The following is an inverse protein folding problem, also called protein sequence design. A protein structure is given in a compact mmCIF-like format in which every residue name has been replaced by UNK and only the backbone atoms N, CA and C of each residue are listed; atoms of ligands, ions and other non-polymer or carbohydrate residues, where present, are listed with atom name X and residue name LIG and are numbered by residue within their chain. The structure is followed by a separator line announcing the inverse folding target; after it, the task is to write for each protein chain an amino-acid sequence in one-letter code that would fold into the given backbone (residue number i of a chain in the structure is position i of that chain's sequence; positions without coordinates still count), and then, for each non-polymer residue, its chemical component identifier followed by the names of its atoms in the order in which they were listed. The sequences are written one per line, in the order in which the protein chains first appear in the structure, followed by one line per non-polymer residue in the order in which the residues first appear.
data_IF_684614399578
#
_entry.id   IF_684614399578
#
_cell.length_a   1.000
_cell.length_b   1.000
_cell.length_c   1.000
_cell.angle_alpha   90.00
_cell.angle_beta   90.00
_cell.angle_gamma   90.00
#
_symmetry.space_group_name_H-M   'P 1'
#
loop_
_entity.id
_entity.type
_entity.pdbx_description
1 polymer ?
#
# COMPACT_ATOMS: atom_id res chain seq x y z
N UNK A 1 3.91 12.92 -37.82
CA UNK A 1 3.52 13.78 -36.10
C UNK A 1 4.04 12.76 -35.18
N UNK A 2 4.91 13.20 -34.42
CA UNK A 2 5.83 12.87 -33.15
C UNK A 2 4.83 12.57 -32.27
N UNK A 3 4.56 11.27 -32.24
CA UNK A 3 4.07 10.85 -30.88
C UNK A 3 4.44 10.76 -29.75
N UNK A 4 4.20 11.88 -29.13
CA UNK A 4 5.01 12.59 -27.93
C UNK A 4 4.46 11.27 -26.95
N UNK A 5 2.97 11.04 -26.87
CA UNK A 5 2.49 10.13 -25.94
C UNK A 5 3.12 8.42 -25.80
N UNK A 6 3.40 8.19 -26.93
CA UNK A 6 4.02 6.72 -26.77
C UNK A 6 5.81 6.63 -26.99
N UNK A 7 6.08 7.99 -27.40
CA UNK A 7 7.44 7.78 -26.66
C UNK A 7 7.86 7.99 -25.38
N UNK A 8 7.00 9.06 -24.64
CA UNK A 8 6.85 8.94 -23.09
C UNK A 8 6.63 7.51 -22.30
N UNK A 9 6.21 6.54 -22.59
CA UNK A 9 6.25 5.68 -22.15
C UNK A 9 7.31 4.88 -22.42
N UNK A 10 8.05 4.30 -23.69
CA UNK A 10 9.30 4.16 -23.97
C UNK A 10 10.71 4.86 -22.96
N UNK A 11 10.28 6.29 -22.82
CA UNK A 11 11.33 7.25 -21.71
C UNK A 11 10.83 6.91 -20.25
N UNK A 12 10.02 6.34 -19.91
CA UNK A 12 9.37 5.77 -18.70
C UNK A 12 9.95 4.60 -18.08
N UNK A 13 10.31 3.48 -19.50
CA UNK A 13 10.56 2.40 -19.65
C UNK A 13 12.42 2.23 -19.26
N UNK A 14 12.51 2.74 -20.15
CA UNK A 14 14.25 2.67 -20.09
C UNK A 14 15.29 3.56 -19.75
N UNK A 15 14.55 4.46 -19.18
CA UNK A 15 15.40 6.29 -19.24
C UNK A 15 14.89 6.20 -17.52
N UNK A 16 13.66 6.44 -16.89
CA UNK A 16 13.16 6.06 -15.71
C UNK A 16 12.95 4.53 -14.87
N UNK A 17 13.16 3.48 -15.76
CA UNK A 17 12.65 2.67 -15.15
C UNK A 17 11.85 2.44 -14.02
N UNK A 18 10.90 2.86 -14.18
CA UNK A 18 9.05 2.81 -13.25
C UNK A 18 8.94 1.43 -13.16
N UNK A 19 8.34 1.39 -12.21
CA UNK A 19 7.61 0.07 -12.17
C UNK A 19 6.31 0.17 -12.66
N UNK A 20 5.92 -1.30 -13.19
CA UNK A 20 4.32 -1.02 -14.03
C UNK A 20 3.31 -0.49 -13.86
N UNK A 21 3.08 -0.19 -12.46
CA UNK A 21 2.06 0.38 -11.39
C UNK A 21 2.32 1.86 -11.58
N UNK A 22 3.61 2.32 -12.01
CA UNK A 22 3.84 4.10 -12.35
C UNK A 22 3.76 4.19 -13.39
N UNK A 23 3.92 3.36 -14.45
CA UNK A 23 3.63 3.17 -15.74
C UNK A 23 2.30 3.51 -16.08
N UNK A 24 1.96 2.63 -15.62
CA UNK A 24 0.33 2.53 -15.91
C UNK A 24 -0.51 3.67 -15.33
N UNK A 25 -0.18 4.29 -14.16
CA UNK A 25 -0.95 5.29 -13.32
C UNK A 25 -0.31 7.13 -14.24
N UNK A 26 1.15 7.26 -14.76
CA UNK A 26 1.57 7.68 -15.73
C UNK A 26 0.75 8.03 -17.16
N UNK A 27 0.88 7.00 -17.51
CA UNK A 27 0.46 7.06 -19.09
C UNK A 27 -1.12 7.25 -18.99
N UNK A 28 -2.01 6.55 -18.18
CA UNK A 28 -3.49 7.07 -17.85
C UNK A 28 -3.43 8.61 -17.49
N UNK A 29 -2.93 9.40 -16.07
CA UNK A 29 -2.77 10.48 -16.25
C UNK A 29 -2.15 11.66 -17.17
N UNK A 30 -1.26 11.38 -18.15
CA UNK A 30 -1.12 12.10 -19.19
C UNK A 30 -1.97 11.78 -20.23
N UNK A 31 -2.86 10.48 -20.30
CA UNK A 31 -3.79 10.64 -21.12
C UNK A 31 -4.96 11.24 -21.61
N UNK A 32 -5.28 11.56 -19.79
CA UNK A 32 -6.14 12.46 -19.48
C UNK A 32 -5.76 13.78 -20.14
N UNK A 33 -4.95 14.20 -19.16
CA UNK A 33 -4.77 15.38 -19.66
C UNK A 33 -4.68 16.12 -21.27
N UNK A 34 -4.27 15.10 -22.26
CA UNK A 34 -4.07 15.69 -23.38
C UNK A 34 -5.23 15.99 -24.23
N UNK A 35 -6.06 14.91 -23.43
CA UNK A 35 -7.45 14.28 -23.84
C UNK A 35 -8.16 15.88 -23.27
N UNK A 36 -7.47 16.51 -22.11
CA UNK A 36 -8.50 17.95 -22.01
C UNK A 36 -7.99 18.84 -22.65
N UNK A 37 -6.22 18.93 -22.64
CA UNK A 37 -6.02 20.31 -23.94
C UNK A 37 -6.43 20.44 -25.13
N UNK A 38 -6.99 19.12 -25.60
CA UNK A 38 -7.25 18.51 -26.83
C UNK A 38 -9.12 19.44 -26.61
N UNK A 39 -9.91 19.36 -25.86
CA UNK A 39 -11.08 19.55 -25.71
C UNK A 39 -10.86 21.27 -25.80
N UNK A 40 -9.91 21.99 -24.80
CA UNK A 40 -9.94 23.25 -24.91
C UNK A 40 -9.02 23.70 -26.36
N UNK A 41 -9.28 23.04 -27.43
CA UNK A 41 -8.95 23.38 -28.96
C UNK A 41 -7.19 23.28 -28.68
N UNK A 42 -6.52 23.10 -27.90
CA UNK A 42 -4.50 22.79 -27.50
C UNK A 42 -4.65 21.80 -28.08
N UNK A 43 -4.53 21.25 -29.32
CA UNK A 43 -4.06 19.91 -29.87
C UNK A 43 -2.54 19.73 -29.42
N UNK A 44 -1.62 20.35 -29.98
CA UNK A 44 -0.19 20.42 -29.37
C UNK A 44 0.34 20.74 -27.92
N UNK A 45 0.62 19.42 -27.54
CA UNK A 45 0.84 19.71 -26.11
C UNK A 45 1.85 20.35 -25.38
N UNK A 46 3.09 21.11 -26.81
CA UNK A 46 4.17 21.99 -26.41
C UNK A 46 3.72 23.10 -26.25
N UNK A 47 2.68 23.84 -26.48
CA UNK A 47 2.18 25.00 -26.18
C UNK A 47 1.56 25.25 -24.82
N UNK A 48 0.99 24.13 -24.49
CA UNK A 48 0.70 24.56 -23.26
C UNK A 48 1.69 25.57 -22.33
N UNK A 49 1.11 26.37 -21.67
CA UNK A 49 1.88 26.95 -20.64
C UNK A 49 1.59 26.21 -19.07
N UNK A 50 2.39 27.09 -18.22
CA UNK A 50 1.64 27.06 -17.03
C UNK A 50 0.53 27.38 -16.05
N UNK A 51 -0.40 28.29 -16.94
CA UNK A 51 -1.21 28.67 -16.57
C UNK A 51 -2.64 26.85 -16.78
N UNK A 52 -2.13 26.93 -18.28
CA UNK A 52 -3.18 25.87 -19.01
C UNK A 52 -2.97 24.51 -17.51
N UNK A 53 -1.96 23.91 -17.11
CA UNK A 53 -1.59 22.71 -15.95
C UNK A 53 -2.55 23.91 -14.70
N UNK A 54 -2.17 24.83 -14.95
CA UNK A 54 -2.64 25.17 -13.56
C UNK A 54 -4.36 24.75 -13.40
N UNK A 55 -5.24 25.55 -14.86
CA UNK A 55 -6.25 25.45 -14.64
C UNK A 55 -6.75 23.60 -14.85
N UNK A 56 -6.08 23.18 -15.80
CA UNK A 56 -6.11 21.66 -15.42
C UNK A 56 -6.66 21.34 -13.84
N UNK A 57 -5.43 21.33 -13.32
CA UNK A 57 -5.16 21.11 -11.73
C UNK A 57 -6.35 21.54 -10.94
N UNK A 58 -7.04 22.82 -11.24
CA UNK A 58 -7.96 23.32 -10.05
C UNK A 58 -9.42 22.58 -10.76
N UNK A 59 -9.45 22.00 -12.17
CA UNK A 59 -10.66 21.76 -12.29
C UNK A 59 -10.56 20.29 -11.78
N UNK A 60 -9.47 19.41 -11.75
CA UNK A 60 -9.56 17.81 -11.43
C UNK A 60 -9.80 17.96 -9.47
N UNK A 61 -9.43 19.28 -8.87
CA UNK A 61 -9.32 19.33 -7.47
C UNK A 61 -10.69 20.06 -7.06
N UNK A 62 -11.58 20.49 -7.85
CA UNK A 62 -13.15 21.03 -8.32
C UNK A 62 -14.04 19.57 -8.18
N UNK A 63 -13.31 18.72 -9.08
CA UNK A 63 -14.28 17.57 -9.59
C UNK A 63 -14.15 16.28 -8.05
N UNK A 64 -13.68 17.11 -7.19
CA UNK A 64 -13.97 16.11 -6.14
C UNK A 64 -12.78 15.02 -5.87
N UNK A 65 -11.53 15.70 -6.77
CA UNK A 65 -10.45 13.96 -6.82
C UNK A 65 -9.92 14.30 -5.19
N UNK A 66 -8.96 13.24 -5.08
CA UNK A 66 -8.33 13.00 -3.51
C UNK A 66 -7.19 14.37 -4.07
N UNK A 67 -6.50 15.36 -2.74
CA UNK A 67 -5.38 15.73 -2.98
C UNK A 67 -3.70 14.53 -3.59
N UNK A 68 -3.93 13.28 -2.98
CA UNK A 68 -3.05 12.70 -3.08
C UNK A 68 -3.21 11.95 -4.70
N UNK A 69 -4.21 11.88 -5.45
CA UNK A 69 -4.34 11.96 -7.11
C UNK A 69 -4.07 13.19 -7.68
N UNK A 70 -4.54 14.64 -7.03
CA UNK A 70 -3.55 15.52 -7.54
C UNK A 70 -2.50 15.62 -7.57
N UNK A 71 -1.70 15.50 -6.45
CA UNK A 71 -0.22 15.57 -6.04
C UNK A 71 0.24 14.11 -7.42
N UNK A 72 -0.56 13.41 -7.78
CA UNK A 72 -0.08 12.18 -8.15
C UNK A 72 0.41 12.69 -10.32
N UNK A 73 -1.30 13.03 -10.22
CA UNK A 73 -1.41 13.91 -11.39
C UNK A 73 -0.47 15.16 -11.76
N UNK A 74 0.23 15.61 -11.18
CA UNK A 74 1.00 16.98 -11.20
C UNK A 74 2.33 16.29 -11.75
N UNK A 75 2.37 15.18 -10.93
CA UNK A 75 3.93 14.46 -10.57
C UNK A 75 4.13 13.81 -12.18
N UNK A 76 3.14 13.07 -12.86
CA UNK A 76 2.93 12.70 -13.86
C UNK A 76 3.20 13.69 -15.24
N UNK A 77 2.53 15.10 -15.07
CA UNK A 77 2.99 16.00 -15.67
C UNK A 77 4.55 16.68 -15.75
N UNK A 78 4.74 17.32 -14.96
CA UNK A 78 6.17 17.50 -14.17
C UNK A 78 6.92 16.21 -15.21
N UNK A 79 6.83 14.99 -14.78
CA UNK A 79 7.89 13.91 -15.73
C UNK A 79 7.39 13.90 -17.29
N UNK A 80 6.17 14.18 -17.81
CA UNK A 80 5.92 14.24 -19.35
C UNK A 80 6.50 15.41 -19.92
N UNK A 81 6.57 16.85 -19.18
CA UNK A 81 7.43 18.21 -19.51
C UNK A 81 9.09 17.75 -19.34
N UNK A 82 9.36 17.27 -18.30
CA UNK A 82 10.79 16.90 -18.24
C UNK A 82 11.54 16.17 -19.32
N UNK A 83 10.46 15.09 -19.74
CA UNK A 83 10.65 13.81 -20.86
C UNK A 83 10.83 15.51 -22.34
N UNK A 84 9.68 15.92 -22.61
CA UNK A 84 9.95 17.08 -23.93
C UNK A 84 11.24 18.01 -23.68
N UNK A 85 11.46 18.38 -22.59
CA UNK A 85 13.13 18.93 -22.94
C UNK A 85 14.04 18.29 -22.53
N UNK A 86 14.06 16.92 -22.22
CA UNK A 86 15.19 16.03 -22.91
C UNK A 86 15.67 15.92 -24.07
N UNK A 87 14.07 15.59 -24.65
CA UNK A 87 14.39 15.50 -26.19
C UNK A 87 14.12 16.84 -26.67
N UNK A 88 14.96 18.24 -25.93
CA UNK A 88 15.08 19.47 -26.91
C UNK A 88 13.70 19.60 -27.82
N UNK A 89 12.35 19.06 -27.34
CA UNK A 89 11.08 19.70 -28.42
C UNK A 89 10.55 21.11 -27.69
N UNK A 90 10.80 21.39 -26.24
CA UNK A 90 10.62 22.53 -25.53
C UNK A 90 11.83 22.83 -24.69
N UNK A 91 12.18 24.51 -24.00
CA UNK A 91 13.02 24.52 -23.67
C UNK A 91 13.19 24.66 -22.48
N UNK A 92 11.57 24.47 -21.52
CA UNK A 92 11.90 24.64 -20.17
C UNK A 92 10.25 24.10 -20.00
N UNK A 93 10.15 23.17 -18.63
CA UNK A 93 8.96 22.48 -18.05
C UNK A 93 8.15 23.45 -17.46
N UNK A 94 6.98 23.58 -18.07
CA UNK A 94 5.76 24.93 -17.93
C UNK A 94 5.02 24.16 -16.33
N UNK A 95 5.26 23.16 -16.12
CA UNK A 95 4.79 22.58 -14.53
C UNK A 95 5.95 22.57 -13.33
N UNK A 96 6.93 22.90 -13.86
CA UNK A 96 7.61 23.63 -12.51
C UNK A 96 6.78 24.86 -12.08
N UNK A 97 7.30 24.80 -10.62
CA UNK A 97 7.12 25.53 -10.12
C UNK A 97 5.32 25.95 -9.38
N UNK A 98 4.91 25.04 -9.89
CA UNK A 98 3.16 24.57 -9.68
C UNK A 98 3.79 24.58 -8.14
N UNK A 99 2.88 24.91 -7.13
CA UNK A 99 2.81 24.10 -5.71
C UNK A 99 1.05 23.92 -5.61
N UNK A 100 1.03 22.77 -4.88
CA UNK A 100 0.11 22.21 -4.09
C UNK A 100 -0.50 22.74 -2.77
N UNK A 101 -1.62 23.48 -2.41
CA UNK A 101 -1.74 23.73 -0.72
C UNK A 101 -1.31 22.33 -0.13
N UNK A 102 -0.43 22.47 0.86
CA UNK A 102 0.29 21.63 1.93
C UNK A 102 -0.81 21.33 2.99
N UNK A 103 -1.88 19.90 2.31
CA UNK A 103 -2.76 19.43 3.74
C UNK A 103 -1.63 18.58 4.82
N UNK A 104 -2.35 19.03 5.85
CA UNK A 104 -2.14 18.23 7.12
C UNK A 104 -1.89 16.62 6.58
N UNK A 105 -1.18 15.80 7.19
CA UNK A 105 -0.88 14.82 6.67
C UNK A 105 -1.67 14.10 7.78
N UNK A 106 -2.80 13.76 7.93
CA UNK A 106 -3.82 13.17 8.77
C UNK A 106 -3.12 11.79 9.00
N UNK A 107 -2.91 11.46 10.63
CA UNK A 107 -2.25 10.39 10.90
C UNK A 107 -2.95 9.24 11.03
N UNK A 108 -2.45 8.39 10.36
CA UNK A 108 -3.14 6.79 9.93
C UNK A 108 -3.89 6.36 10.69
N UNK A 109 -5.07 5.85 10.60
CA UNK A 109 -5.64 5.10 11.31
C UNK A 109 -5.37 3.64 11.74
N UNK A 110 -4.90 3.66 13.15
CA UNK A 110 -4.81 2.86 13.62
C UNK A 110 -5.63 1.35 14.34
N UNK A 111 -6.15 0.58 14.59
CA UNK A 111 -6.75 -0.49 15.13
C UNK A 111 -6.09 -0.72 16.71
N UNK A 112 -7.42 -0.41 17.79
CA UNK A 112 -6.75 -0.73 19.17
C UNK A 112 -6.37 -2.35 19.18
N UNK A 113 -5.85 -2.91 19.93
CA UNK A 113 -5.83 -4.21 20.19
C UNK A 113 -7.08 -5.19 20.20
N UNK A 114 -8.02 -4.26 20.88
CA UNK A 114 -9.64 -5.17 20.80
C UNK A 114 -10.26 -5.34 19.88
N UNK A 115 -9.52 -4.06 18.83
CA UNK A 115 -10.23 -3.56 17.24
C UNK A 115 -9.90 -5.01 16.34
N UNK A 116 -8.60 -5.25 16.53
CA UNK A 116 -7.70 -6.23 16.17
C UNK A 116 -8.76 -7.51 16.16
N UNK A 117 -8.64 -7.53 17.99
CA UNK A 117 -9.67 -9.37 18.53
C UNK A 117 -10.79 -9.27 17.75
N UNK A 118 -10.99 -7.96 17.76
CA UNK A 118 -13.02 -8.54 17.29
C UNK A 118 -13.19 -8.57 15.62
N UNK A 119 -11.69 -7.77 14.58
CA UNK A 119 -11.82 -8.01 13.49
C UNK A 119 -11.11 -9.59 13.13
N UNK A 120 -10.71 -10.03 13.96
CA UNK A 120 -10.07 -11.45 13.84
C UNK A 120 -11.34 -12.37 14.17
N UNK A 121 -12.12 -12.39 14.68
CA UNK A 121 -13.11 -12.96 15.72
C UNK A 121 -14.01 -13.40 14.92
N UNK A 122 -14.30 -12.52 13.58
CA UNK A 122 -15.50 -12.43 12.67
C UNK A 122 -16.01 -13.90 11.82
N UNK A 123 -14.48 -14.13 11.04
CA UNK A 123 -14.45 -15.40 9.67
C UNK A 123 -15.12 -16.55 10.88
N UNK A 124 -16.24 -17.35 10.25
CA UNK A 124 -16.65 -18.38 11.02
C UNK A 124 -15.81 -19.51 10.05
N UNK A 125 -14.61 -20.63 10.91
CA UNK A 125 -14.03 -21.22 10.57
C UNK A 125 -14.87 -22.58 10.15
N UNK A 126 -15.40 -22.72 10.27
CA UNK A 126 -16.86 -23.91 9.80
C UNK A 126 -16.89 -24.17 8.64
N UNK A 127 -17.04 -22.96 7.58
CA UNK A 127 -16.68 -23.30 6.47
C UNK A 127 -15.08 -23.02 5.88
N UNK A 128 -15.41 -23.29 4.31
CA UNK A 128 -13.91 -23.19 3.73
C UNK A 128 -13.31 -21.71 3.51
N UNK A 129 -14.13 -20.99 3.50
CA UNK A 129 -14.22 -19.49 2.83
C UNK A 129 -14.05 -18.76 4.10
N UNK A 130 -14.45 -18.87 5.68
CA UNK A 130 -14.04 -18.28 6.36
C UNK A 130 -13.31 -18.72 7.03
N UNK A 131 -12.38 -20.34 6.88
CA UNK A 131 -11.43 -20.65 7.00
C UNK A 131 -9.79 -19.73 6.66
N UNK A 132 -10.04 -19.52 5.40
CA UNK A 132 -9.34 -18.64 4.28
C UNK A 132 -9.29 -17.37 5.00
N UNK A 133 -10.24 -16.81 5.14
CA UNK A 133 -10.58 -15.21 5.64
C UNK A 133 -9.86 -15.29 6.79
N UNK A 134 -10.29 -15.77 7.64
CA UNK A 134 -9.48 -15.71 8.77
C UNK A 134 -7.70 -16.31 8.82
N UNK A 135 -7.36 -16.88 8.13
CA UNK A 135 -5.72 -16.98 7.82
C UNK A 135 -5.29 -15.99 7.16
N UNK A 136 -5.89 -15.91 6.37
CA UNK A 136 -5.75 -14.33 5.45
C UNK A 136 -5.46 -12.99 6.39
N UNK A 137 -6.27 -12.89 7.44
CA UNK A 137 -6.65 -11.48 8.53
C UNK A 137 -5.15 -11.73 9.40
N UNK A 138 -5.11 -13.05 10.31
CA UNK A 138 -4.10 -13.59 10.92
C UNK A 138 -2.85 -13.18 10.74
N UNK A 139 -3.04 -13.75 9.51
CA UNK A 139 -1.11 -14.02 8.62
C UNK A 139 -0.82 -11.81 8.32
N UNK A 140 -2.15 -11.09 7.83
CA UNK A 140 -1.49 -10.16 7.86
C UNK A 140 -1.49 -9.65 8.79
N UNK A 141 -1.77 -9.51 10.28
CA UNK A 141 -1.80 -9.18 10.85
C UNK A 141 -0.54 -9.18 12.04
N UNK A 142 -0.17 -10.81 12.04
CA UNK A 142 0.97 -11.69 12.29
C UNK A 142 2.29 -11.02 11.67
N UNK A 143 2.56 -10.69 10.44
CA UNK A 143 3.27 -10.04 9.60
C UNK A 143 3.70 -8.95 8.93
N UNK A 144 2.34 -7.89 9.06
CA UNK A 144 2.33 -6.48 8.58
C UNK A 144 2.74 -6.81 7.25
N UNK A 145 2.57 -8.01 6.55
CA UNK A 145 2.47 -7.98 4.46
C UNK A 145 1.93 -6.86 3.95
N UNK A 146 2.38 -6.16 3.37
CA UNK A 146 1.45 -5.38 1.98
C UNK A 146 0.74 -6.83 1.46
N UNK A 147 -0.59 -6.05 1.04
CA UNK A 147 -1.78 -6.97 0.56
C UNK A 147 -1.30 -7.68 -0.65
N UNK A 148 -0.46 -7.17 -1.63
CA UNK A 148 0.49 -7.75 -2.50
C UNK A 148 1.04 -8.83 -2.11
N UNK A 149 1.88 -8.55 -1.31
CA UNK A 149 2.72 -10.14 -1.01
C UNK A 149 2.27 -11.05 -0.13
N UNK A 150 0.81 -10.27 0.35
CA UNK A 150 -0.20 -11.59 1.17
C UNK A 150 -0.63 -12.23 -0.03
N UNK A 151 -1.34 -11.47 -1.22
CA UNK A 151 -1.77 -12.31 -2.27
C UNK A 151 -0.77 -13.42 -3.10
N UNK A 152 0.34 -12.82 -3.28
CA UNK A 152 1.39 -13.19 -4.00
C UNK A 152 2.18 -14.40 -3.04
N UNK A 153 1.84 -14.83 -2.11
CA UNK A 153 2.22 -16.27 -1.63
C UNK A 153 1.77 -17.46 -2.24
N UNK A 154 2.93 -18.20 -2.73
CA UNK A 154 2.47 -19.59 -2.50
C UNK A 154 2.76 -20.40 -1.22
N UNK A 155 2.85 -21.93 -1.72
CA UNK A 155 2.24 -23.07 -0.74
C UNK A 155 3.81 -23.13 0.08
N UNK A 156 5.17 -22.77 -0.41
CA UNK A 156 6.09 -22.70 -0.20
C UNK A 156 6.93 -22.09 0.21
N UNK A 157 6.47 -20.59 0.61
CA UNK A 157 6.83 -19.47 1.19
C UNK A 157 5.92 -19.59 2.33
N UNK A 158 5.70 -20.45 2.66
CA UNK A 158 5.21 -20.50 4.16
C UNK A 158 5.87 -22.36 4.88
N UNK A 159 6.50 -22.08 5.94
CA UNK A 159 6.74 -23.22 7.06
C UNK A 159 6.04 -23.20 8.03
N UNK A 160 5.44 -23.61 8.23
CA UNK A 160 4.53 -24.25 9.65
C UNK A 160 4.75 -24.73 10.63
N UNK A 161 6.19 -25.49 10.57
CA UNK A 161 7.12 -26.72 11.50
C UNK A 161 8.05 -25.65 11.99
N UNK A 162 8.50 -24.42 11.80
CA UNK A 162 8.83 -23.66 12.37
C UNK A 162 8.82 -22.39 12.57
N UNK A 163 7.50 -22.32 12.35
CA UNK A 163 6.50 -20.95 12.12
C UNK A 163 7.25 -19.79 11.58
N UNK A 164 7.80 -19.86 10.29
CA UNK A 164 8.15 -18.61 9.41
C UNK A 164 7.48 -18.55 8.03
N UNK A 165 7.25 -17.00 7.26
CA UNK A 165 6.92 -17.17 5.69
C UNK A 165 8.21 -16.62 5.31
N UNK A 166 8.73 -16.81 4.20
CA UNK A 166 9.52 -16.20 3.28
C UNK A 166 8.72 -15.64 2.13
N UNK A 167 9.49 -14.44 2.99
CA UNK A 167 8.52 -13.34 1.69
C UNK A 167 9.72 -12.86 0.13
N UNK A 168 9.65 -13.61 -0.62
CA UNK A 168 10.35 -12.46 -1.96
C UNK A 168 9.37 -11.82 -2.09
N UNK A 169 10.30 -10.49 -2.47
CA UNK A 169 10.03 -9.73 -3.59
C UNK A 169 10.93 -9.31 -3.96
N UNK A 170 10.64 -8.69 -5.32
CA UNK A 170 11.25 -8.23 -6.16
C UNK A 170 12.91 -7.05 -5.58
N UNK A 171 12.06 -6.37 -4.73
CA UNK A 171 14.15 -5.84 -4.23
C UNK A 171 14.13 -6.09 -2.89
N UNK A 172 13.63 -7.14 -1.98
CA UNK A 172 14.02 -7.70 -0.74
C UNK A 172 13.43 -8.82 -0.10
N UNK A 173 14.38 -9.88 -0.33
CA UNK A 173 13.52 -11.18 0.41
C UNK A 173 14.03 -11.12 1.87
N UNK A 174 13.12 -11.68 2.56
CA UNK A 174 13.17 -11.58 4.42
C UNK A 174 11.99 -12.79 4.61
N UNK A 175 12.76 -12.86 6.07
CA UNK A 175 11.66 -14.20 6.51
C UNK A 175 11.29 -13.26 7.79
N UNK A 176 9.94 -13.60 7.83
CA UNK A 176 9.44 -13.24 9.06
C UNK A 176 8.52 -13.99 9.61
N UNK A 177 9.12 -14.13 11.37
CA UNK A 177 8.51 -15.54 12.30
C UNK A 177 6.97 -15.12 12.18
N UNK A 178 5.79 -16.33 12.26
CA UNK A 178 4.82 -16.54 12.58
C UNK A 178 4.52 -16.45 13.95
N UNK A 179 3.60 -16.21 15.20
CA UNK A 179 3.05 -16.53 16.32
C UNK A 179 2.29 -17.65 15.92
N UNK A 180 2.31 -18.91 17.29
CA UNK A 180 1.44 -20.41 16.96
C UNK A 180 0.18 -20.27 17.04
N UNK A 181 -0.52 -18.99 17.45
CA UNK A 181 -1.80 -18.81 17.24
C UNK A 181 -2.00 -18.91 15.66
N UNK A 182 -1.74 -17.98 14.70
CA UNK A 182 -1.65 -17.57 13.71
C UNK A 182 -1.66 -19.05 12.82
N UNK A 183 -0.06 -19.28 13.50
CA UNK A 183 0.30 -21.19 12.99
C UNK A 183 -0.90 -21.99 12.55
N UNK A 184 -1.42 -22.16 13.88
CA UNK A 184 -2.46 -23.05 13.70
C UNK A 184 -3.98 -22.75 12.80
N UNK A 185 -4.13 -21.60 12.75
CA UNK A 185 -5.21 -21.05 11.61
C UNK A 185 -4.72 -21.23 10.23
N UNK A 186 -3.67 -21.19 10.12
CA UNK A 186 -3.24 -21.25 8.78
C UNK A 186 -2.66 -22.70 8.74
N UNK A 187 -2.79 -23.69 9.33
CA UNK A 187 -2.11 -25.02 9.06
C UNK A 187 -3.86 -25.52 8.87
N UNK A 188 -4.97 -25.14 10.08
CA UNK A 188 -6.27 -25.76 9.73
C UNK A 188 -6.61 -24.90 7.97
N UNK A 189 -6.72 -24.22 8.04
CA UNK A 189 -7.01 -23.48 6.61
C UNK A 189 -6.45 -24.07 5.05
N UNK A 190 -4.86 -24.71 5.75
CA UNK A 190 -3.98 -25.46 4.31
C UNK A 190 -4.57 -26.62 4.50
N UNK A 191 -4.50 -27.20 5.67
CA UNK A 191 -5.17 -28.97 5.43
C UNK A 191 -6.38 -29.25 5.44
N UNK A 192 -7.74 -27.98 5.66
CA UNK A 192 -8.67 -28.62 5.75
C UNK A 192 -9.87 -27.95 4.86
N UNK A 193 -9.63 -26.56 4.97
CA UNK A 193 -10.40 -25.82 4.35
C UNK A 193 -9.60 -25.91 2.16
N UNK A 194 -8.46 -25.21 2.04
CA UNK A 194 -7.88 -25.05 0.97
C UNK A 194 -8.05 -26.48 -0.24
N UNK A 195 -8.19 -27.62 0.06
CA UNK A 195 -8.14 -28.87 -0.37
C UNK A 195 -9.60 -28.69 -0.65
N UNK A 196 -10.71 -28.46 -0.52
CA UNK A 196 -12.23 -28.14 -0.75
C UNK A 196 -12.59 -26.76 -1.94
N UNK A 197 -11.27 -25.87 -1.87
CA UNK A 197 -11.29 -24.47 -2.46
C UNK A 197 -11.01 -24.90 -4.05
N UNK A 198 -9.79 -25.62 -3.73
CA UNK A 198 -8.75 -25.83 -4.92
C UNK A 198 -9.28 -27.18 -5.80
N UNK A 199 -9.45 -26.87 -7.61
CA UNK A 199 -9.83 -27.63 -8.24
C UNK A 199 -8.66 -28.35 -8.98
N UNK A 200 -7.54 -27.94 -9.32
CA UNK A 200 -6.43 -27.82 -9.49
C UNK A 200 -5.67 -27.93 -8.78
N UNK A 201 -4.92 -29.45 -8.94
CA UNK A 201 -3.60 -29.93 -7.68
C UNK A 201 -2.25 -28.80 -8.22
N UNK A 202 -1.71 -28.34 -9.31
CA UNK A 202 -0.76 -27.67 -9.59
C UNK A 202 -1.32 -25.69 -9.03
N UNK A 203 -2.75 -25.24 -8.61
CA UNK A 203 -2.47 -24.39 -8.21
C UNK A 203 -1.24 -24.28 -7.53
N UNK A 204 -0.50 -23.08 -7.06
CA UNK A 204 0.78 -22.98 -6.38
C UNK A 204 0.29 -22.20 -4.76
N UNK A 205 -0.99 -20.79 -5.35
CA UNK A 205 -0.85 -19.61 -4.49
C UNK A 205 -1.79 -20.14 -2.96
N UNK A 206 -1.33 -19.66 -2.07
CA UNK A 206 -1.45 -19.86 -0.92
C UNK A 206 -2.70 -19.72 -0.51
N UNK A 207 -3.19 -18.26 -0.77
CA UNK A 207 -4.91 -18.09 -0.98
C UNK A 207 -5.74 -18.06 -2.44
N UNK A 208 -6.83 -18.92 -1.95
CA UNK A 208 -7.56 -18.50 -3.15
C UNK A 208 -8.55 -18.11 -3.41
N UNK A 209 -9.53 -18.10 -4.63
CA UNK A 209 -11.20 -17.21 -4.38
C UNK A 209 -11.93 -18.59 -4.41
N UNK A 210 -12.88 -18.51 -4.71
CA UNK A 210 -14.33 -19.12 -4.82
C UNK A 210 -13.96 -20.42 -5.94
N UNK A 211 -13.68 -19.65 -6.67
CA UNK A 211 -13.21 -20.49 -7.90
C UNK A 211 -12.32 -21.02 -7.94
N UNK A 212 -11.01 -21.29 -7.07
CA UNK A 212 -9.84 -22.40 -6.75
C UNK A 212 -8.62 -21.41 -7.23
N UNK A 213 -8.59 -20.34 -7.62
CA UNK A 213 -7.26 -19.95 -8.60
C UNK A 213 -7.01 -18.65 -7.76
N UNK A 214 -5.66 -17.96 -7.52
CA UNK A 214 -5.24 -16.80 -6.63
C UNK A 214 -6.42 -15.73 -6.77
N UNK A 215 -6.66 -15.60 -5.07
CA UNK A 215 -7.22 -14.17 -5.00
C UNK A 215 -6.59 -13.13 -5.37
N UNK A 216 -7.86 -12.03 -5.88
CA UNK A 216 -7.09 -10.55 -5.89
C UNK A 216 -7.09 -9.66 -5.00
N UNK A 217 -6.44 -8.22 -5.02
CA UNK A 217 -6.28 -7.27 -4.34
C UNK A 217 -7.33 -7.04 -3.90
N UNK A 218 -8.50 -6.90 -5.41
CA UNK A 218 -9.96 -6.16 -4.76
C UNK A 218 -11.23 -7.11 -4.36
N UNK A 219 -10.58 -8.61 -4.63
CA UNK A 219 -11.10 -9.66 -3.56
C UNK A 219 -11.06 -9.43 -2.01
N UNK A 220 -9.70 -9.38 -1.57
CA UNK A 220 -9.38 -9.40 -0.43
C UNK A 220 -9.80 -8.07 0.22
N UNK A 221 -10.10 -6.84 -0.34
CA UNK A 221 -10.92 -5.62 0.27
C UNK A 221 -11.59 -5.98 0.31
N UNK A 222 -12.18 -6.39 0.06
CA UNK A 222 -14.20 -6.88 0.20
C UNK A 222 -14.24 -7.39 1.26
N UNK A 223 -13.39 -8.34 1.66
CA UNK A 223 -13.73 -9.29 2.36
C UNK A 223 -12.81 -8.74 4.03
N UNK A 224 -11.96 -7.39 3.84
CA UNK A 224 -11.63 -7.09 5.12
C UNK A 224 -12.65 -5.68 5.22
N UNK A 225 -13.70 -5.11 4.18
CA UNK A 225 -14.50 -4.17 4.26
C UNK A 225 -15.66 -5.18 5.13
N UNK A 226 -15.81 -6.30 4.74
CA UNK A 226 -17.29 -7.11 4.96
C UNK A 226 -17.59 -7.58 6.42
N UNK A 227 -15.96 -7.98 6.91
CA UNK A 227 -16.06 -8.12 8.48
C UNK A 227 -15.61 -6.92 9.43
N UNK A 228 -14.86 -5.53 8.80
CA UNK A 228 -14.87 -4.46 9.73
C UNK A 228 -16.79 -3.89 9.90
N UNK A 229 -17.67 -4.10 9.04
CA UNK A 229 -18.40 -4.11 8.94
C UNK A 229 -19.49 -4.56 10.21
N UNK A 230 -19.18 -6.02 10.38
CA UNK A 230 -19.81 -7.09 11.19
C UNK A 230 -19.38 -6.68 12.25
N UNK A 231 -17.84 -6.39 12.52
CA UNK A 231 -17.34 -6.45 14.11
C UNK A 231 -17.71 -5.13 14.48
N UNK A 232 -18.53 -4.08 13.67
CA UNK A 232 -19.23 -2.59 13.89
C UNK A 232 -18.15 -1.94 14.38
N UNK A 233 -16.87 -2.05 13.42
CA UNK A 233 -15.89 -0.87 13.52
C UNK A 233 -16.37 0.34 12.49
N UNK A 234 -16.58 1.08 13.59
CA UNK A 234 -16.83 2.63 12.92
C UNK A 234 -15.44 3.47 12.09
N UNK A 235 -14.10 2.75 12.02
CA UNK A 235 -13.11 3.64 11.18
C UNK A 235 -12.68 2.89 9.85
N UNK A 236 -12.45 3.32 8.89
CA UNK A 236 -12.33 3.27 7.49
C UNK A 236 -10.90 2.16 7.45
N UNK A 237 -10.76 1.04 7.49
CA UNK A 237 -9.80 -0.03 7.41
C UNK A 237 -9.68 -0.29 6.33
N UNK A 238 -8.33 -0.62 5.70
CA UNK A 238 -7.86 -0.79 4.71
C UNK A 238 -7.03 -1.83 5.11
N UNK A 239 -5.69 -2.75 4.00
CA UNK A 239 -4.63 -3.68 4.69
C UNK A 239 -3.61 -3.00 4.74
N UNK A 240 -3.97 -1.42 4.55
CA UNK A 240 -2.90 -0.44 4.64
C UNK A 240 -3.01 -0.31 6.60
N UNK A 241 -3.84 0.04 7.24
CA UNK A 241 -4.36 0.04 8.08
C UNK A 241 -4.21 -1.23 9.29
N UNK A 242 -3.95 -2.57 8.54
CA UNK A 242 -3.66 -3.66 9.28
C UNK A 242 -2.18 -3.79 9.80
N UNK A 243 -1.36 -3.36 8.30
CA UNK A 243 -0.02 -3.06 8.69
C UNK A 243 0.42 -1.86 9.61
N UNK A 244 -0.22 -0.83 9.55
CA UNK A 244 0.04 0.24 10.13
C UNK A 244 -0.24 -0.15 11.66
N UNK A 245 -1.10 -0.56 12.00
CA UNK A 245 -1.57 -1.58 13.53
C UNK A 245 -0.43 -2.27 14.08
N UNK A 246 -0.23 -3.24 13.21
CA UNK A 246 1.15 -4.15 13.23
C UNK A 246 2.19 -3.75 13.56
N UNK A 247 2.36 -2.33 13.10
CA UNK A 247 3.83 -1.87 13.53
C UNK A 247 3.93 -1.06 14.63
N UNK A 248 2.42 -0.43 14.94
CA UNK A 248 2.35 0.29 15.94
C UNK A 248 2.35 -0.35 17.18
N UNK A 249 1.61 -1.30 16.92
CA UNK A 249 1.74 -2.37 18.30
C UNK A 249 3.14 -2.96 18.91
N UNK A 250 3.69 -3.09 17.93
CA UNK A 250 5.57 -3.97 17.63
C UNK A 250 5.97 -2.89 18.99
N UNK A 251 6.05 -1.28 18.57
CA UNK A 251 6.85 -0.53 18.84
C UNK A 251 6.24 -0.12 20.22
N UNK A 252 4.74 -0.29 20.47
CA UNK A 252 4.26 -0.26 21.61
C UNK A 252 4.51 -1.26 22.98
N UNK A 253 4.75 -2.43 22.62
CA UNK A 253 5.63 -3.51 23.11
C UNK A 253 6.75 -3.30 22.97
N UNK A 254 7.59 -2.29 22.64
CA UNK A 254 9.36 -2.14 22.93
C UNK A 254 10.02 -2.87 21.66
N UNK A 255 9.30 -3.16 20.49
CA UNK A 255 10.38 -3.07 19.44
C UNK A 255 11.30 -1.75 19.03
N UNK A 256 12.39 -2.12 18.47
CA UNK A 256 13.11 -0.70 17.71
C UNK A 256 12.31 -0.80 16.50
N UNK A 257 12.63 0.64 16.20
CA UNK A 257 12.18 1.46 14.88
C UNK A 257 12.89 0.47 13.65
N UNK A 258 14.21 0.17 13.90
CA UNK A 258 14.66 -0.86 12.61
C UNK A 258 14.61 -2.19 12.31
N UNK A 259 14.22 -3.02 13.58
CA UNK A 259 13.44 -4.47 14.22
C UNK A 259 12.13 -4.60 12.55
N UNK A 260 11.44 -3.51 12.91
CA UNK A 260 10.22 -3.05 12.34
C UNK A 260 10.44 -2.63 10.43
N UNK A 261 11.46 -2.03 10.82
CA UNK A 261 11.74 -1.70 9.16
C UNK A 261 11.92 -3.01 8.34
N UNK A 262 13.03 -3.50 9.02
CA UNK A 262 13.60 -4.98 8.46
C UNK A 262 12.44 -6.24 8.28
N UNK A 263 11.58 -6.05 9.63
CA UNK A 263 10.11 -7.09 9.29
C UNK A 263 9.14 -6.14 7.86
N UNK A 264 9.19 -5.03 8.21
CA UNK A 264 7.84 -4.48 7.09
C UNK A 264 8.84 -4.39 5.68
N UNK A 265 10.20 -5.05 5.27
CA UNK A 265 10.95 -4.54 4.11
C UNK A 265 10.79 -3.12 3.33
N UNK A 266 10.88 -1.59 4.52
CA UNK A 266 10.67 -1.01 4.00
C UNK A 266 12.36 -0.08 3.42
N UNK A 267 12.16 0.13 2.12
CA UNK A 267 13.82 0.55 1.29
C UNK A 267 14.33 1.82 1.68
N UNK A 268 13.35 2.80 2.38
CA UNK A 268 13.56 3.95 2.73
C UNK A 268 12.68 4.06 4.17
N UNK A 269 13.29 5.23 5.03
CA UNK A 269 13.59 5.40 6.62
C UNK A 269 11.99 6.37 6.36
N UNK A 270 11.81 7.46 5.49
CA UNK A 270 11.11 7.93 5.22
C UNK A 270 9.58 7.51 5.52
N UNK A 271 9.07 6.32 5.13
CA UNK A 271 7.66 5.14 5.04
C UNK A 271 7.90 4.91 6.68
N UNK A 272 8.80 4.97 7.32
CA UNK A 272 8.93 4.24 8.98
C UNK A 272 8.83 5.93 9.71
N UNK A 273 9.25 6.84 9.15
CA UNK A 273 9.39 8.17 9.86
C UNK A 273 7.68 8.85 10.32
N UNK A 274 6.63 7.90 9.80
CA UNK A 274 5.07 8.04 10.06
C UNK A 274 5.35 7.60 11.97
N UNK A 275 6.21 6.78 11.92
CA UNK A 275 6.10 5.86 13.46
C UNK A 275 6.93 6.84 14.17
N UNK A 276 7.70 7.63 14.20
CA UNK A 276 8.44 8.43 14.70
C UNK A 276 7.84 9.49 16.02
N UNK A 277 6.53 9.33 15.89
CA UNK A 277 5.66 10.08 16.80
C UNK A 277 5.48 9.81 17.84
N UNK A 278 5.02 8.07 18.14
CA UNK A 278 5.12 6.82 18.78
C UNK A 278 6.25 7.14 19.56
N UNK A 279 7.67 6.83 18.74
CA UNK A 279 8.75 6.81 19.77
C UNK A 279 8.68 8.18 20.48
N UNK A 280 8.86 9.32 19.81
CA UNK A 280 9.02 10.40 20.88
C UNK A 280 7.99 10.44 21.61
N UNK A 281 6.55 10.19 21.82
CA UNK A 281 5.81 9.73 23.06
C UNK A 281 6.14 8.65 23.93
N UNK A 282 6.68 7.65 23.42
CA UNK A 282 7.23 6.51 24.40
C UNK A 282 8.42 7.11 25.31
N UNK A 283 9.97 7.65 24.50
CA UNK A 283 10.81 8.14 25.12
C UNK A 283 10.35 9.24 26.50
N UNK A 284 9.42 10.13 25.86
CA UNK A 284 8.72 11.24 26.62
C UNK A 284 8.23 10.39 28.09
N UNK A 285 7.60 9.39 27.82
CA UNK A 285 7.04 8.34 29.05
C UNK A 285 8.58 7.78 30.24
N UNK A 286 9.03 6.97 29.29
CA UNK A 286 10.48 6.39 29.81
C UNK A 286 10.96 7.60 30.75
N UNK A 287 11.30 8.67 30.01
CA UNK A 287 12.26 9.61 30.74
C UNK A 287 11.28 10.08 31.67
N UNK A 288 10.07 10.67 31.98
CA UNK A 288 9.23 10.82 33.20
C UNK A 288 9.50 9.56 34.01
N UNK A 289 9.42 8.62 33.58
CA UNK A 289 9.04 7.25 34.59
C UNK A 289 10.21 7.21 35.55
N UNK A 290 11.72 7.41 34.62
CA UNK A 290 12.67 6.75 35.10
C UNK A 290 14.17 8.24 35.60
N UNK A 291 13.73 9.16 35.17
CA UNK A 291 14.31 10.22 35.21
C UNK A 291 14.24 10.93 36.87
N UNK A 292 15.57 11.08 37.41
CA UNK A 292 15.34 11.16 39.14
C UNK A 292 14.71 12.75 39.22
N UNK A 293 14.79 13.53 38.28
CA UNK A 293 14.70 14.84 37.90
C UNK A 293 12.77 15.23 37.40
N UNK A 294 12.34 14.35 36.46
CA UNK A 294 11.18 14.30 36.07
C UNK A 294 9.86 13.76 36.87
N UNK A 295 10.67 13.73 38.11
CA UNK A 295 9.42 13.09 38.83
C UNK A 295 9.25 14.23 40.18
N UNK A 296 9.82 15.30 39.86
CA UNK A 296 9.22 16.10 40.99
C UNK A 296 8.53 17.08 40.39
N UNK A 297 7.70 16.84 40.21
CA UNK A 297 6.38 18.22 39.67
C UNK A 297 4.61 17.66 40.04
#
# INVERSE_FOLDING_TARGET
MVDYYKEFETYLIEKKHVSDNTLESYMRDIGQFLSYLKGKGMADPTKAGNGDIRTYISDIESAGRSHSTVMRVLASIRCYYQYLVFENVISENPAMGIKLAKMEKKLPSILTGQEIDLLLAQPDMSDAKGARDKAMLELLYATGLRVTELIDLNMQDINLSIGILHCASSKNERIIPIYPGAVKVLEHYITKARPLMVMDSDEKALFTNINGTRLTRQGFWKIIKAYTKQAGIKKDITPHTMRHSFATHMLENGAQLKDIQELLGHADISSTQVYAHIMKDRYANIYKKYHPRAKQH
#
